data_IF_345863223004
#
_entry.id   IF_345863223004
#
_cell.length_a   1.000
_cell.length_b   1.000
_cell.length_c   1.000
_cell.angle_alpha   90.00
_cell.angle_beta   90.00
_cell.angle_gamma   90.00
#
_symmetry.space_group_name_H-M   'P 1'
#
loop_
_entity.id
_entity.type
_entity.pdbx_description
1 polymer ?
#
# COMPACT_ATOMS: atom_id res chain seq x y z
N UNK A 1 13.48 20.93 31.60
CA UNK A 1 12.72 21.13 29.98
C UNK A 1 14.21 20.24 28.95
N UNK A 2 13.91 19.30 28.13
CA UNK A 2 13.11 19.03 27.55
C UNK A 2 13.32 17.61 27.01
N UNK A 3 12.16 16.45 28.59
CA UNK A 3 11.87 15.09 27.35
C UNK A 3 10.90 14.93 26.67
N UNK A 4 10.66 15.57 25.06
CA UNK A 4 9.32 15.58 24.72
C UNK A 4 9.97 15.05 23.66
N UNK A 5 10.25 14.57 22.94
CA UNK A 5 10.65 13.76 21.34
C UNK A 5 10.41 12.26 21.03
N UNK A 6 10.34 11.49 21.86
CA UNK A 6 10.46 10.08 22.48
C UNK A 6 8.70 9.25 22.36
N UNK A 7 7.71 10.01 21.83
CA UNK A 7 6.65 9.08 21.97
C UNK A 7 5.28 8.78 21.24
N UNK A 8 5.66 8.57 19.75
CA UNK A 8 4.84 8.76 18.54
C UNK A 8 5.59 7.71 17.47
N UNK A 9 7.21 8.03 17.46
CA UNK A 9 6.92 7.36 16.70
C UNK A 9 7.38 5.63 16.59
N UNK A 10 6.45 4.61 16.82
CA UNK A 10 6.32 3.62 17.14
C UNK A 10 6.40 3.09 15.10
N UNK A 11 7.17 2.76 14.49
CA UNK A 11 6.95 2.66 13.18
C UNK A 11 5.76 1.17 12.92
N UNK A 12 5.14 0.51 13.68
CA UNK A 12 4.10 -0.24 13.89
C UNK A 12 2.91 0.60 13.50
N UNK A 13 2.73 1.73 14.08
CA UNK A 13 1.74 2.51 14.38
C UNK A 13 1.24 3.34 12.59
N UNK A 14 2.58 3.96 11.92
CA UNK A 14 2.85 4.44 10.83
C UNK A 14 2.48 3.43 9.70
N UNK A 15 2.89 2.20 10.09
CA UNK A 15 2.38 0.88 9.09
C UNK A 15 0.98 0.78 8.99
N UNK A 16 0.55 0.64 9.91
CA UNK A 16 -1.05 0.81 10.04
C UNK A 16 -1.77 2.12 9.49
N UNK A 17 -1.61 3.12 9.63
CA UNK A 17 -2.03 4.29 9.18
C UNK A 17 -1.36 4.63 7.68
N UNK A 18 -0.74 3.88 7.43
CA UNK A 18 -0.43 3.68 5.76
C UNK A 18 -1.47 2.93 5.00
N UNK A 19 -1.50 1.35 5.45
CA UNK A 19 -2.34 0.70 5.30
C UNK A 19 -3.96 0.65 5.20
N UNK A 20 -4.28 1.49 6.17
CA UNK A 20 -5.71 2.69 6.57
C UNK A 20 -5.38 3.25 5.29
N UNK A 21 -4.79 4.26 5.16
CA UNK A 21 -4.64 5.37 3.88
C UNK A 21 -4.86 4.11 2.71
N UNK A 22 -4.52 3.55 2.30
CA UNK A 22 -4.26 2.47 0.88
C UNK A 22 -5.72 1.73 1.19
N UNK A 23 -6.05 1.08 1.95
CA UNK A 23 -7.69 0.67 1.69
C UNK A 23 -8.64 2.00 1.42
N UNK A 24 -8.39 2.92 1.70
CA UNK A 24 -9.10 4.05 1.43
C UNK A 24 -9.28 4.16 0.18
N UNK A 25 -8.10 4.03 -0.42
CA UNK A 25 -8.14 3.97 -2.02
C UNK A 25 -8.76 2.97 -2.65
N UNK A 26 -9.48 2.17 -1.76
CA UNK A 26 -9.72 0.82 -3.06
C UNK A 26 -9.21 0.16 -3.94
N UNK A 27 -7.87 -0.29 -3.80
CA UNK A 27 -7.28 -0.70 -4.51
C UNK A 27 -7.74 -1.94 -5.05
N UNK A 28 -7.72 -2.31 -6.77
CA UNK A 28 -8.45 -3.17 -7.38
C UNK A 28 -7.91 -4.89 -7.01
N UNK A 29 -8.56 -5.60 -6.95
CA UNK A 29 -8.33 -7.04 -6.72
C UNK A 29 -7.96 -7.62 -7.86
N UNK A 30 -6.53 -7.76 -7.32
CA UNK A 30 -6.00 -8.94 -8.50
C UNK A 30 -6.80 -10.03 -8.63
N UNK A 31 -7.40 -10.17 -9.94
CA UNK A 31 -8.42 -11.22 -10.27
C UNK A 31 -7.65 -12.84 -10.96
N UNK A 32 -6.38 -12.77 -11.36
CA UNK A 32 -5.79 -13.33 -11.85
C UNK A 32 -6.62 -14.03 -13.56
N UNK A 33 -5.54 -14.87 -13.81
CA UNK A 33 -6.13 -15.66 -14.92
C UNK A 33 -5.06 -15.46 -16.39
N UNK A 34 -5.54 -15.24 -17.81
CA UNK A 34 -5.49 -15.24 -18.64
C UNK A 34 -5.98 -13.98 -19.64
N UNK A 35 -6.21 -13.30 -18.91
CA UNK A 35 -5.92 -11.57 -19.51
C UNK A 35 -4.75 -10.81 -19.28
N UNK A 36 -3.48 -10.49 -19.89
CA UNK A 36 -2.64 -9.88 -19.70
C UNK A 36 -2.91 -8.47 -19.81
N UNK A 37 -4.33 -7.51 -20.50
CA UNK A 37 -4.32 -6.36 -20.79
C UNK A 37 -4.54 -6.23 -19.09
N UNK A 38 -5.69 -6.91 -18.44
CA UNK A 38 -6.38 -6.99 -17.44
C UNK A 38 -5.17 -6.90 -16.19
N UNK A 39 -4.32 -7.52 -15.90
CA UNK A 39 -2.63 -7.45 -15.29
C UNK A 39 -2.14 -6.62 -15.51
N UNK A 40 -1.69 -5.97 -16.53
CA UNK A 40 -1.07 -4.33 -17.05
C UNK A 40 -1.85 -3.53 -16.00
N UNK A 41 -3.66 -3.37 -16.54
CA UNK A 41 -4.30 -2.28 -16.20
C UNK A 41 -4.29 -2.10 -14.42
N UNK A 42 -4.15 -3.64 -13.91
CA UNK A 42 -4.09 -3.42 -12.50
C UNK A 42 -2.78 -3.68 -11.56
N UNK A 43 -1.71 -3.68 -12.45
CA UNK A 43 -0.79 -2.80 -12.07
C UNK A 43 -0.34 -1.56 -11.87
N UNK A 44 -0.82 -1.13 -12.94
CA UNK A 44 -1.23 0.82 -13.32
C UNK A 44 -1.72 1.13 -12.11
N UNK A 45 -3.17 1.09 -12.07
CA UNK A 45 -3.79 1.08 -11.15
C UNK A 45 -3.17 1.30 -9.67
N UNK A 46 -2.37 -0.09 -9.26
CA UNK A 46 -1.95 -0.07 -7.99
C UNK A 46 -0.60 0.86 -7.77
N UNK A 47 -0.06 0.81 -9.03
CA UNK A 47 1.38 1.88 -9.00
C UNK A 47 0.83 3.19 -8.55
N UNK A 48 -0.54 3.44 -9.27
CA UNK A 48 -1.01 5.25 -8.77
C UNK A 48 -0.93 5.62 -7.19
N UNK A 49 -1.40 4.96 -7.10
CA UNK A 49 -2.01 5.18 -5.30
C UNK A 49 -0.80 4.75 -4.66
N UNK A 50 -0.28 3.96 -5.05
CA UNK A 50 1.69 4.00 -4.28
C UNK A 50 2.11 5.43 -4.35
N UNK A 51 1.78 6.11 -5.95
CA UNK A 51 2.88 7.37 -5.71
C UNK A 51 1.54 8.47 -5.41
N UNK A 52 0.20 8.37 -5.56
CA UNK A 52 -0.43 9.54 -4.38
C UNK A 52 -0.62 9.26 -3.27
N UNK A 53 0.30 8.40 -2.39
CA UNK A 53 0.73 8.53 -1.20
C UNK A 53 1.92 8.59 -0.68
N UNK A 54 3.08 8.62 -1.80
CA UNK A 54 4.27 8.61 -1.79
C UNK A 54 4.87 7.88 -1.28
N UNK A 55 4.82 6.16 -1.01
CA UNK A 55 5.36 5.20 -0.40
C UNK A 55 6.45 4.78 -1.09
N UNK A 56 7.57 4.39 -0.02
CA UNK A 56 8.54 3.36 -0.31
C UNK A 56 8.55 2.62 -0.93
N UNK A 57 9.39 1.83 -1.28
CA UNK A 57 9.41 0.90 -2.08
C UNK A 57 9.40 -0.34 -0.87
N UNK A 58 9.37 -0.14 0.22
CA UNK A 58 9.61 -1.32 1.28
C UNK A 58 7.62 -1.32 1.72
N UNK A 59 7.40 -0.02 1.95
CA UNK A 59 5.84 -0.13 1.68
C UNK A 59 5.38 -0.21 0.69
N UNK A 60 5.23 -0.21 -0.89
CA UNK A 60 4.52 -0.48 -1.81
C UNK A 60 4.86 -2.37 -1.43
N UNK A 61 5.91 -3.04 -1.07
CA UNK A 61 6.34 -4.21 -1.15
C UNK A 61 5.18 -5.36 -0.33
N UNK A 62 5.04 -4.37 0.76
CA UNK A 62 4.23 -4.77 2.14
C UNK A 62 2.58 -4.38 1.94
N UNK A 63 2.58 -3.63 1.13
CA UNK A 63 1.21 -3.41 0.58
C UNK A 63 0.11 -3.84 -0.75
N UNK A 64 1.35 -4.21 -1.81
CA UNK A 64 1.42 -4.53 -2.65
C UNK A 64 1.39 -6.52 -2.91
N UNK A 65 1.66 -6.95 -1.63
CA UNK A 65 1.33 -8.73 -1.19
C UNK A 65 0.61 -8.40 -0.51
N UNK A 66 -0.49 -7.68 -0.10
CA UNK A 66 -1.62 -7.56 0.36
C UNK A 66 -3.27 -8.00 -0.89
N UNK A 67 -2.72 -6.75 -1.99
CA UNK A 67 -3.22 -6.91 -2.95
C UNK A 67 -3.81 -7.97 -3.85
N UNK A 68 -2.02 -8.37 -3.94
CA UNK A 68 -1.81 -9.53 -4.57
C UNK A 68 -2.33 -10.89 -4.61
N UNK A 69 -3.01 -11.40 -2.72
CA UNK A 69 -3.81 -12.02 -2.60
C UNK A 69 -5.34 -12.66 -3.22
N UNK A 70 -5.05 -13.54 -4.20
CA UNK A 70 -6.67 -14.20 -4.94
C UNK A 70 -7.63 -14.16 -3.44
N UNK A 71 -8.75 -13.31 -3.55
CA UNK A 71 -9.81 -13.41 -2.45
C UNK A 71 -10.51 -15.32 -2.97
#
# INVERSE_FOLDING_TARGET
MANIMDRDNQPGREDEVRFELFMKHKPPTFTGGYNPEGDVNWIEEVEIIFEAMGCSEESKTTLGTYVLREE
#
